data_IF_366986698291
#
_entry.id   IF_366986698291
#
_cell.length_a   1.000
_cell.length_b   1.000
_cell.length_c   1.000
_cell.angle_alpha   90.00
_cell.angle_beta   90.00
_cell.angle_gamma   90.00
#
_symmetry.space_group_name_H-M   'P 1'
#
loop_
_entity.id
_entity.type
_entity.pdbx_description
1 polymer ?
#
# COMPACT_ATOMS: atom_id res chain seq x y z
N UNK A 1 7.62 1.38 -22.98
CA UNK A 1 7.29 1.39 -21.38
C UNK A 1 5.90 1.41 -21.44
N UNK A 2 4.99 0.76 -20.23
CA UNK A 2 4.06 1.02 -19.78
C UNK A 2 3.65 1.71 -18.95
N UNK A 3 2.81 2.90 -18.93
CA UNK A 3 2.11 3.77 -17.97
C UNK A 3 1.54 4.00 -16.99
N UNK A 4 2.53 3.51 -15.84
CA UNK A 4 2.32 3.65 -14.56
C UNK A 4 1.09 4.39 -14.20
N UNK A 5 0.52 4.28 -12.83
CA UNK A 5 -1.04 5.02 -12.04
C UNK A 5 -0.16 6.09 -11.84
N UNK A 6 1.22 5.90 -11.13
CA UNK A 6 1.95 7.62 -10.73
C UNK A 6 1.44 8.46 -11.81
N UNK A 7 2.44 8.29 -13.28
CA UNK A 7 2.37 8.94 -14.23
C UNK A 7 1.04 9.66 -14.66
N UNK A 8 0.11 9.03 -14.42
CA UNK A 8 -1.20 8.94 -14.93
C UNK A 8 -1.37 10.40 -13.16
N UNK A 9 -1.49 10.47 -12.23
CA UNK A 9 -1.54 11.25 -10.93
C UNK A 9 -0.59 12.48 -11.52
N UNK A 10 0.75 12.25 -11.73
CA UNK A 10 1.41 13.27 -12.01
C UNK A 10 1.05 14.60 -12.89
N UNK A 11 -0.23 14.16 -13.90
CA UNK A 11 -0.78 14.84 -14.72
C UNK A 11 -1.70 16.05 -14.66
N UNK A 12 -0.97 17.09 -15.49
CA UNK A 12 -1.84 18.58 -14.88
C UNK A 12 -2.97 18.54 -15.23
N UNK A 13 -3.83 18.05 -16.15
CA UNK A 13 -4.81 16.90 -16.74
C UNK A 13 -5.10 15.78 -17.33
N UNK A 14 -6.10 15.36 -16.93
CA UNK A 14 -6.98 14.22 -16.69
C UNK A 14 -7.25 13.74 -18.05
N UNK A 15 -7.53 13.11 -18.90
CA UNK A 15 -7.96 12.04 -20.00
C UNK A 15 -8.83 11.21 -19.80
N UNK A 16 -10.46 11.05 -20.07
CA UNK A 16 -11.44 10.46 -19.85
C UNK A 16 -10.24 8.85 -19.70
N UNK A 17 -9.88 8.53 -20.41
CA UNK A 17 -8.70 7.36 -20.49
C UNK A 17 -8.11 7.17 -18.85
N UNK A 18 -7.15 8.49 -18.72
CA UNK A 18 -6.76 7.74 -17.50
C UNK A 18 -7.74 8.07 -16.13
N UNK A 19 -8.66 8.48 -16.15
CA UNK A 19 -9.88 8.71 -14.66
C UNK A 19 -10.15 6.79 -15.14
N UNK A 20 -10.87 6.72 -16.12
CA UNK A 20 -11.19 5.22 -16.29
C UNK A 20 -10.05 4.21 -15.45
N UNK A 21 -9.49 4.70 -15.91
CA UNK A 21 -7.57 3.65 -15.20
C UNK A 21 -7.44 4.00 -13.75
N UNK A 22 -7.83 5.22 -13.29
CA UNK A 22 -7.71 5.46 -12.16
C UNK A 22 -9.31 4.80 -11.42
N UNK A 23 -10.35 5.10 -11.97
CA UNK A 23 -11.42 4.28 -11.11
C UNK A 23 -11.53 2.35 -10.75
N UNK A 24 -10.60 1.91 -12.08
CA UNK A 24 -10.12 0.31 -11.85
C UNK A 24 -9.38 0.25 -10.80
N UNK A 25 -8.66 0.87 -10.92
CA UNK A 25 -7.41 0.97 -9.67
C UNK A 25 -7.91 1.23 -8.29
N UNK A 26 -8.75 1.77 -8.37
CA UNK A 26 -9.47 2.68 -6.94
C UNK A 26 -10.45 1.39 -6.36
N UNK A 27 -10.80 0.63 -7.55
CA UNK A 27 -12.14 -0.21 -7.38
C UNK A 27 -11.20 -1.52 -6.80
N UNK A 28 -10.09 -1.65 -7.48
CA UNK A 28 -9.27 -2.77 -6.85
C UNK A 28 -8.27 -2.57 -5.58
N UNK A 29 -8.43 -1.58 -5.50
CA UNK A 29 -7.66 -1.02 -3.76
C UNK A 29 -8.71 -1.30 -2.76
N UNK A 30 -9.75 -1.16 -3.09
CA UNK A 30 -11.44 -1.43 -1.83
C UNK A 30 -11.49 -2.79 -1.83
N UNK A 31 -10.88 -3.53 -2.83
CA UNK A 31 -11.31 -4.69 -3.28
C UNK A 31 -10.00 -5.75 -1.84
N UNK A 32 -8.90 -5.30 -1.96
CA UNK A 32 -7.55 -5.73 -1.35
C UNK A 32 -7.91 -5.30 0.08
N UNK A 33 -8.78 -4.56 0.66
CA UNK A 33 -8.79 -3.76 1.67
C UNK A 33 -10.07 -4.43 2.12
N UNK A 34 -10.94 -4.82 1.60
CA UNK A 34 -12.06 -5.52 2.36
C UNK A 34 -11.56 -7.25 2.68
N UNK A 35 -10.49 -7.56 1.43
CA UNK A 35 -10.31 -8.60 1.41
C UNK A 35 -9.42 -8.68 2.61
N UNK A 36 -8.48 -8.24 3.05
CA UNK A 36 -7.61 -7.59 4.75
C UNK A 36 -8.50 -7.48 5.61
N UNK A 37 -9.56 -6.68 5.99
CA UNK A 37 -10.01 -7.21 7.12
C UNK A 37 -10.50 -8.29 7.27
N UNK A 38 -10.83 -8.92 6.23
CA UNK A 38 -11.47 -10.81 6.02
C UNK A 38 -10.51 -11.49 6.97
N UNK A 39 -9.20 -11.33 6.20
CA UNK A 39 -8.07 -11.92 6.63
C UNK A 39 -7.74 -11.46 7.87
N UNK A 40 -7.88 -10.15 8.28
CA UNK A 40 -7.45 -9.92 9.83
C UNK A 40 -8.55 -10.01 10.80
N UNK A 41 -9.46 -10.46 10.76
CA UNK A 41 -10.90 -10.30 11.50
C UNK A 41 -10.53 -10.97 13.09
N UNK A 42 -9.58 -12.07 13.01
CA UNK A 42 -9.61 -12.99 13.86
C UNK A 42 -8.68 -12.42 14.86
N UNK A 43 -7.81 -11.67 14.30
CA UNK A 43 -6.27 -10.92 15.02
C UNK A 43 -6.52 -9.55 15.30
N UNK A 44 -5.78 -9.61 16.86
CA UNK A 44 -5.68 -8.50 17.27
C UNK A 44 -4.29 -7.91 16.69
N UNK A 45 -4.46 -6.65 16.04
CA UNK A 45 -3.15 -5.89 14.98
C UNK A 45 -2.83 -4.80 15.98
N UNK A 46 -3.66 -4.74 17.58
CA UNK A 46 -2.71 -3.21 18.04
C UNK A 46 -1.82 -4.02 19.48
N UNK A 47 -0.93 -2.89 19.12
CA UNK A 47 0.22 -3.44 20.46
C UNK A 47 1.24 -4.92 19.97
N UNK A 48 1.43 -5.11 18.63
CA UNK A 48 2.19 -6.18 17.95
C UNK A 48 3.71 -5.08 17.55
N UNK A 49 4.12 -5.97 17.11
CA UNK A 49 5.32 -6.31 16.40
C UNK A 49 5.17 -7.45 15.01
N UNK A 50 4.79 -6.64 13.75
CA UNK A 50 4.60 -7.36 12.75
C UNK A 50 5.41 -7.06 11.51
N UNK A 51 5.66 -7.99 11.21
CA UNK A 51 6.49 -8.60 9.67
C UNK A 51 6.06 -8.65 8.62
N UNK A 52 5.99 -7.87 7.70
CA UNK A 52 5.42 -8.16 6.39
C UNK A 52 6.22 -8.39 5.25
N UNK A 53 6.28 -9.81 4.75
CA UNK A 53 7.38 -9.96 3.68
C UNK A 53 6.75 -10.03 2.12
N UNK A 54 7.33 -8.96 1.71
CA UNK A 54 6.84 -8.90 -0.07
C UNK A 54 6.52 -8.18 0.10
N UNK A 55 6.58 -6.98 0.56
CA UNK A 55 5.72 -4.82 0.28
C UNK A 55 4.88 -5.07 -0.70
N UNK A 56 5.27 -5.77 -2.20
CA UNK A 56 4.81 -5.74 -3.42
C UNK A 56 4.11 -4.29 -3.59
N UNK A 57 3.12 -3.96 -3.50
CA UNK A 57 2.50 -2.48 -3.99
C UNK A 57 2.15 -2.15 -2.79
N UNK A 58 2.12 -2.22 -1.94
CA UNK A 58 1.65 -1.97 -0.14
C UNK A 58 0.36 -1.39 0.13
N UNK A 59 -0.45 -2.44 -0.21
CA UNK A 59 -1.88 -2.23 0.10
C UNK A 59 -1.73 -3.07 1.40
N UNK A 60 -1.19 -4.24 1.80
CA UNK A 60 -0.94 -4.90 2.77
C UNK A 60 -0.58 -4.03 3.58
N UNK A 61 0.67 -3.23 3.59
CA UNK A 61 1.04 -2.34 4.64
C UNK A 61 0.31 -1.15 4.80
N UNK A 62 -0.28 -0.98 3.58
CA UNK A 62 -1.28 0.67 4.75
C UNK A 62 -2.10 0.13 4.93
N UNK A 63 -2.80 -1.27 4.96
CA UNK A 63 -3.90 -1.48 6.12
C UNK A 63 -3.18 -1.64 7.23
N UNK A 64 -2.27 -2.24 7.67
CA UNK A 64 -1.32 -2.60 8.74
C UNK A 64 -1.67 -1.08 9.25
N UNK A 65 -1.02 0.22 9.00
CA UNK A 65 -0.96 1.51 9.23
C UNK A 65 -1.80 2.08 9.97
N UNK A 66 -3.12 1.24 9.02
CA UNK A 66 -4.54 2.07 9.29
C UNK A 66 -5.35 1.55 10.38
N UNK A 67 -4.90 -0.17 10.91
CA UNK A 67 -5.79 -0.78 11.80
C UNK A 67 -4.51 -1.14 12.59
N UNK A 68 -3.04 -1.09 12.87
CA UNK A 68 -2.28 -2.00 13.72
C UNK A 68 -1.52 -0.74 14.92
N UNK A 69 -2.92 -0.12 15.67
CA UNK A 69 -2.48 0.95 16.45
C UNK A 69 -1.23 0.26 17.54
N UNK A 70 -0.48 1.67 17.60
CA UNK A 70 0.95 1.77 18.79
C UNK A 70 1.37 0.13 18.11
N UNK A 71 1.58 -0.13 17.11
CA UNK A 71 2.38 -1.50 16.29
C UNK A 71 3.90 -0.99 15.82
N UNK A 72 4.57 -1.61 15.99
CA UNK A 72 5.85 -1.77 14.93
C UNK A 72 5.23 -2.46 13.78
N UNK A 73 5.91 -1.72 12.76
CA UNK A 73 5.35 -2.49 11.14
C UNK A 73 6.67 -2.30 10.26
N UNK A 74 7.51 -3.74 10.01
CA UNK A 74 8.38 -3.86 9.48
C UNK A 74 7.84 -4.56 8.06
N UNK A 75 8.22 -3.88 6.84
CA UNK A 75 8.24 -4.84 5.79
C UNK A 75 9.28 -5.20 4.90
N UNK A 76 9.59 -5.73 4.09
CA UNK A 76 10.66 -7.08 3.79
C UNK A 76 10.18 -7.08 2.30
N UNK A 77 11.22 -6.35 1.40
CA UNK A 77 10.93 -6.57 -0.67
C UNK A 77 12.70 -6.66 -0.88
N UNK A 78 12.76 -7.42 -2.20
CA UNK A 78 13.92 -7.13 -2.37
C UNK A 78 14.00 -6.88 -4.00
N UNK A 79 12.93 -5.93 -4.13
CA UNK A 79 12.54 -4.87 -5.49
C UNK A 79 13.01 -3.79 -4.43
N UNK A 80 13.87 -2.84 -4.81
CA UNK A 80 13.90 -1.68 -4.55
C UNK A 80 12.61 -0.30 -4.81
N UNK A 81 11.99 -1.07 -6.11
CA UNK A 81 11.19 -0.20 -6.57
C UNK A 81 9.74 -0.33 -5.58
N UNK A 82 9.41 -1.31 -4.72
CA UNK A 82 8.46 -1.23 -3.74
C UNK A 82 8.28 -0.33 -2.52
N UNK A 83 9.37 0.62 -2.21
CA UNK A 83 9.46 1.47 -1.26
C UNK A 83 9.00 2.29 -1.94
N UNK A 84 9.17 3.06 -2.69
CA UNK A 84 8.61 4.12 -4.02
C UNK A 84 7.14 3.34 -4.00
N UNK A 85 6.36 3.19 -4.41
CA UNK A 85 5.26 1.68 -4.05
C UNK A 85 4.68 2.52 -3.36
N UNK A 86 4.97 1.83 -1.98
CA UNK A 86 4.73 2.03 -1.10
C UNK A 86 4.21 3.60 -0.01
N UNK A 87 5.20 4.38 0.22
CA UNK A 87 5.59 5.89 -0.04
C UNK A 87 4.19 6.50 -0.97
N UNK A 88 3.74 5.97 -1.68
CA UNK A 88 3.06 6.61 -2.66
C UNK A 88 1.28 5.93 -1.76
N UNK A 89 1.08 4.70 -1.61
CA UNK A 89 0.01 4.25 -1.01
C UNK A 89 -0.16 4.85 0.08
N UNK A 90 0.68 5.08 1.69
CA UNK A 90 0.77 5.22 2.53
C UNK A 90 0.87 6.52 2.80
N UNK A 91 1.51 7.45 1.96
CA UNK A 91 1.85 8.71 1.86
C UNK A 91 2.80 9.01 3.22
N UNK A 92 2.14 10.67 4.27
CA UNK A 92 2.52 11.14 5.26
C UNK A 92 3.01 9.77 6.25
N UNK A 93 2.10 8.86 6.31
CA UNK A 93 2.71 8.30 7.69
C UNK A 93 3.43 6.86 7.24
N UNK A 94 4.06 7.28 6.05
CA UNK A 94 5.24 6.34 5.74
C UNK A 94 6.22 6.26 7.32
N UNK A 95 6.41 6.76 7.68
CA UNK A 95 7.28 7.05 9.24
C UNK A 95 7.28 5.52 10.45
N UNK A 96 5.69 5.44 9.90
CA UNK A 96 5.00 4.27 10.60
C UNK A 96 5.82 2.99 10.25
N UNK A 97 6.41 2.84 9.06
CA UNK A 97 6.70 1.90 8.80
C UNK A 97 8.15 1.86 8.54
N UNK A 98 8.96 0.72 9.03
CA UNK A 98 10.26 0.25 8.83
C UNK A 98 10.72 -0.70 7.63
N UNK A 99 10.87 0.02 6.13
CA UNK A 99 11.51 -1.06 4.72
C UNK A 99 12.98 -1.83 5.04
N UNK A 100 13.02 -2.62 5.09
CA UNK A 100 14.29 -3.61 4.85
C UNK A 100 14.56 -4.10 3.05
N UNK A 101 15.17 -3.73 2.95
CA UNK A 101 15.64 -4.46 1.50
C UNK A 101 16.77 -5.54 1.89
N UNK A 102 16.38 -6.67 1.20
CA UNK A 102 17.43 -7.90 0.90
C UNK A 102 17.99 -7.85 -0.20
#
# INVERSE_FOLDING_TARGET
MEETFYHILAKQRLTKKDKRKLSKMYARLLREQELLKDVFSSISLEKKRILDIGTGQGFACKFLVEHAEHSEIVTVDKDPLSLNRLRNIVGDDIDKITFLKV
#
